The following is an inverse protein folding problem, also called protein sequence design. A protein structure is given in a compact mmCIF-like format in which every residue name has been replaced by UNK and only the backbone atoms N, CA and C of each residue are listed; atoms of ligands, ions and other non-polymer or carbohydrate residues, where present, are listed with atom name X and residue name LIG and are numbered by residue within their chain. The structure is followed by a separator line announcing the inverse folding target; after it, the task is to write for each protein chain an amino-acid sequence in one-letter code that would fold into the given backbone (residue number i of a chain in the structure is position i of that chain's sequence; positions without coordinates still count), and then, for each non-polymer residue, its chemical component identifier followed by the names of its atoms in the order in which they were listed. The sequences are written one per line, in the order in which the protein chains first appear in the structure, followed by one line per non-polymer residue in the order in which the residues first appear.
data_IF_882131918502
#
_entry.id   IF_882131918502
#
_cell.length_a   1.000
_cell.length_b   1.000
_cell.length_c   1.000
_cell.angle_alpha   90.00
_cell.angle_beta   90.00
_cell.angle_gamma   90.00
#
_symmetry.space_group_name_H-M   'P 1'
#
loop_
_entity.id
_entity.type
_entity.pdbx_description
1 polymer ?
#
# COMPACT_ATOMS: atom_id res chain seq x y z
N UNK A 1 -21.40 -19.51 17.17
CA UNK A 1 -20.67 -18.74 16.84
C UNK A 1 -20.09 -18.98 15.59
N UNK A 2 -19.68 -18.64 14.42
CA UNK A 2 -19.14 -18.84 14.10
C UNK A 2 -17.40 -18.19 13.37
N UNK A 3 -16.94 -19.43 13.81
CA UNK A 3 -15.01 -19.45 14.02
C UNK A 3 -14.62 -18.90 12.92
N UNK A 4 -15.05 -19.72 11.86
CA UNK A 4 -14.70 -19.93 10.24
C UNK A 4 -14.49 -18.74 9.86
N UNK A 5 -15.58 -17.62 9.91
CA UNK A 5 -14.98 -16.34 9.09
C UNK A 5 -13.95 -15.66 10.17
N UNK A 6 -13.58 -16.05 10.73
CA UNK A 6 -12.56 -15.17 11.70
C UNK A 6 -11.53 -15.96 11.44
N UNK A 7 -11.43 -17.68 11.25
CA UNK A 7 -10.19 -17.51 10.44
C UNK A 7 -9.56 -17.57 9.20
N UNK A 8 -10.75 -18.00 8.34
CA UNK A 8 -10.53 -17.50 7.14
C UNK A 8 -9.86 -16.05 6.53
N UNK A 9 -10.65 -14.94 7.60
CA UNK A 9 -9.93 -13.47 7.69
C UNK A 9 -8.71 -13.02 8.17
N UNK A 10 -8.53 -13.82 9.43
CA UNK A 10 -7.12 -14.25 9.52
C UNK A 10 -5.94 -14.73 9.08
N UNK A 11 -5.93 -16.13 8.30
CA UNK A 11 -5.07 -16.37 7.23
C UNK A 11 -5.39 -15.19 5.91
N UNK A 12 -6.35 -15.12 5.50
CA UNK A 12 -5.86 -14.51 4.23
C UNK A 12 -5.39 -12.71 4.69
N UNK A 13 -5.41 -12.45 5.61
CA UNK A 13 -4.40 -11.32 6.23
C UNK A 13 -2.61 -11.88 6.07
N UNK A 14 -2.57 -13.04 7.50
CA UNK A 14 -1.57 -13.78 7.03
C UNK A 14 -1.07 -14.22 5.53
N UNK A 15 -1.28 -14.41 4.33
CA UNK A 15 -1.08 -14.84 3.45
C UNK A 15 -0.97 -13.66 2.41
N UNK A 16 -1.83 -12.46 2.75
CA UNK A 16 -1.16 -11.50 2.48
C UNK A 16 0.01 -10.57 2.75
N UNK A 17 0.24 -10.84 4.28
CA UNK A 17 1.32 -10.20 4.48
C UNK A 17 2.78 -11.00 4.47
N UNK A 18 2.75 -12.48 4.18
CA UNK A 18 3.45 -13.53 4.24
C UNK A 18 3.74 -13.45 2.54
N UNK A 19 2.90 -12.89 1.48
CA UNK A 19 3.10 -13.35 0.19
C UNK A 19 3.61 -11.88 -0.39
N UNK A 20 3.13 -10.92 0.18
CA UNK A 20 3.31 -9.16 -0.12
C UNK A 20 3.81 -8.45 0.46
N UNK A 21 4.12 -7.55 0.29
CA UNK A 21 5.10 -6.18 0.49
C UNK A 21 4.30 -5.22 0.40
N UNK A 22 4.08 -4.12 1.63
CA UNK A 22 3.23 -3.11 1.80
C UNK A 22 4.64 -1.88 1.20
N UNK A 23 4.50 -1.29 0.40
CA UNK A 23 5.21 -0.34 0.26
C UNK A 23 5.84 0.95 0.57
N UNK A 24 4.10 1.48 0.82
CA UNK A 24 4.21 2.89 1.14
C UNK A 24 4.13 3.07 2.73
N UNK A 25 5.06 3.73 3.32
CA UNK A 25 5.61 4.08 4.76
C UNK A 25 5.33 4.99 5.11
N UNK A 26 5.05 6.14 4.62
CA UNK A 26 4.70 7.41 5.05
C UNK A 26 2.92 7.41 5.00
N UNK A 27 2.72 8.48 5.97
CA UNK A 27 1.64 8.94 5.96
C UNK A 27 0.70 9.96 4.22
N UNK A 28 0.08 9.01 3.46
CA UNK A 28 -0.36 9.58 2.47
C UNK A 28 -2.08 10.33 2.84
N UNK A 29 -2.19 10.72 3.42
CA UNK A 29 -3.23 12.25 4.10
C UNK A 29 -2.68 13.25 5.27
N UNK A 30 -2.51 14.56 5.00
CA UNK A 30 -1.95 15.69 5.03
C UNK A 30 -3.33 16.58 5.18
N UNK A 31 -4.06 15.90 6.50
CA UNK A 31 -4.88 17.68 6.16
C UNK A 31 -4.92 18.78 7.56
N UNK A 32 -4.82 20.04 7.47
CA UNK A 32 -4.38 20.93 8.39
C UNK A 32 -4.94 21.13 9.97
N UNK A 33 -5.81 20.21 10.05
CA UNK A 33 -6.57 19.72 11.14
C UNK A 33 -6.89 18.41 11.93
N UNK A 34 -6.35 17.75 11.10
CA UNK A 34 -6.61 16.17 11.16
C UNK A 34 -5.33 15.58 11.36
N UNK A 35 -4.53 14.68 12.06
CA UNK A 35 -3.97 13.57 12.64
C UNK A 35 -3.57 12.84 10.91
N UNK A 36 -2.24 12.66 10.83
CA UNK A 36 -1.61 12.45 9.60
C UNK A 36 -1.88 10.89 9.08
N UNK A 37 -2.25 10.53 8.30
CA UNK A 37 -2.67 8.79 8.04
C UNK A 37 -2.94 8.51 6.81
N UNK A 38 -1.95 7.37 7.32
CA UNK A 38 -1.77 6.09 6.13
C UNK A 38 -2.75 5.23 5.82
N UNK A 39 -3.40 5.80 4.45
CA UNK A 39 -5.08 5.34 4.16
C UNK A 39 -4.48 4.45 2.55
N UNK A 40 -4.03 5.15 1.55
CA UNK A 40 -3.47 4.59 0.43
C UNK A 40 -2.55 3.51 0.84
N UNK A 41 -2.25 2.34 0.14
CA UNK A 41 -1.52 1.70 0.48
C UNK A 41 -1.28 0.32 -0.93
N UNK A 42 -0.39 0.02 -0.72
CA UNK A 42 0.58 -0.48 -2.00
C UNK A 42 1.03 -1.95 -1.71
N UNK A 43 0.53 -2.81 -2.44
CA UNK A 43 0.84 -4.42 -1.90
C UNK A 43 1.46 -4.94 -3.68
N UNK A 44 3.02 -5.27 -3.20
CA UNK A 44 3.52 -6.21 -4.67
C UNK A 44 3.79 -7.24 -3.48
N UNK A 45 4.10 -8.21 -4.88
CA UNK A 45 4.70 -9.83 -4.64
C UNK A 45 6.02 -9.55 -4.29
N UNK A 46 6.27 -10.30 -3.15
CA UNK A 46 8.16 -10.30 -2.50
C UNK A 46 8.78 -10.66 -4.04
N UNK A 47 8.56 -11.33 -4.88
CA UNK A 47 9.41 -11.30 -6.50
C UNK A 47 9.59 -10.45 -6.82
N UNK A 48 8.40 -9.34 -7.27
CA UNK A 48 8.51 -8.05 -7.70
C UNK A 48 9.53 -7.15 -7.88
N UNK A 49 10.12 -6.46 -8.51
CA UNK A 49 11.38 -5.52 -7.72
C UNK A 49 10.84 -4.33 -7.80
N UNK A 50 11.24 -3.44 -6.77
CA UNK A 50 10.45 -3.04 -5.72
C UNK A 50 10.40 -1.20 -6.93
N UNK A 51 8.58 -1.13 -6.86
CA UNK A 51 8.43 0.10 -7.86
C UNK A 51 8.63 0.94 -7.13
N UNK A 52 9.26 2.31 -8.04
CA UNK A 52 10.07 3.21 -7.38
C UNK A 52 8.98 3.99 -7.07
N UNK A 53 8.50 4.50 -5.90
CA UNK A 53 7.39 5.31 -5.25
C UNK A 53 7.72 6.86 -5.01
N UNK A 54 8.10 7.58 -5.98
CA UNK A 54 7.94 9.07 -5.59
C UNK A 54 6.79 9.91 -4.69
N UNK A 55 6.43 10.33 -3.30
CA UNK A 55 6.03 11.10 -2.78
C UNK A 55 5.44 12.70 -3.45
N UNK A 56 4.64 12.99 -4.28
CA UNK A 56 4.28 14.22 -5.10
C UNK A 56 3.08 14.53 -4.13
N UNK A 57 3.70 15.46 -3.18
CA UNK A 57 2.13 16.44 -2.45
C UNK A 57 2.01 17.67 -3.52
N UNK A 58 0.62 17.87 -4.07
CA UNK A 58 0.26 18.43 -4.77
C UNK A 58 0.03 19.54 -4.15
N UNK A 59 0.54 20.73 -4.07
CA UNK A 59 -0.05 22.10 -2.67
C UNK A 59 -0.96 22.71 -2.87
N UNK A 60 -1.98 22.03 -3.45
CA UNK A 60 -3.18 22.81 -3.91
C UNK A 60 -4.54 22.53 -4.14
N UNK A 61 -4.65 21.47 -3.85
CA UNK A 61 -6.06 20.41 -4.15
C UNK A 61 -6.94 19.45 -3.47
N UNK A 62 -5.48 18.65 -3.11
CA UNK A 62 -6.19 17.24 -2.65
C UNK A 62 -5.42 17.20 -1.23
N UNK A 63 -5.84 16.93 0.00
CA UNK A 63 -5.54 16.14 1.49
C UNK A 63 -4.76 14.64 1.26
N UNK A 64 -4.42 14.43 -0.14
CA UNK A 64 -3.74 13.02 -0.31
C UNK A 64 -2.80 13.62 -0.89
N UNK A 65 -1.55 12.83 -0.76
CA UNK A 65 -0.43 12.83 -1.46
C UNK A 65 -0.73 12.29 -2.45
N UNK A 66 0.07 12.35 -3.73
CA UNK A 66 0.15 11.61 -4.96
C UNK A 66 1.55 10.24 -5.08
N UNK A 67 1.07 9.37 -5.60
CA UNK A 67 1.98 8.27 -5.56
C UNK A 67 1.86 7.83 -6.55
N UNK A 68 3.10 8.58 -7.11
CA UNK A 68 4.01 7.86 -8.61
C UNK A 68 4.55 6.11 -8.23
N UNK A 69 4.09 5.49 -9.32
CA UNK A 69 4.75 4.45 -9.45
C UNK A 69 5.60 3.59 -10.24
N UNK A 70 6.55 3.33 -10.80
CA UNK A 70 7.28 2.46 -12.08
C UNK A 70 7.30 1.03 -11.99
N UNK A 71 6.64 0.59 -12.64
CA UNK A 71 6.15 -1.08 -12.38
C UNK A 71 7.19 -1.69 -13.93
N UNK A 72 8.57 -2.58 -13.26
CA UNK A 72 9.44 -2.67 -14.35
C UNK A 72 8.39 -4.05 -14.52
N UNK A 73 8.01 -4.32 -15.94
CA UNK A 73 7.58 -5.33 -17.02
C UNK A 73 8.50 -6.73 -16.36
N UNK A 74 8.03 -7.92 -16.47
CA UNK A 74 9.02 -9.39 -16.38
C UNK A 74 9.48 -9.20 -17.69
N UNK A 75 10.41 -9.47 -17.44
CA UNK A 75 11.26 -9.97 -18.84
C UNK A 75 10.68 -11.39 -19.20
N UNK A 76 9.84 -11.55 -19.98
CA UNK A 76 9.26 -12.93 -20.66
C UNK A 76 10.02 -13.44 -21.44
N UNK A 77 10.83 -14.84 -20.41
CA UNK A 77 11.69 -15.69 -21.22
C UNK A 77 11.39 -16.82 -21.83
#
# INVERSE_FOLDING_TARGET
MDNAGQWSEEVLQLTTVNAMEQWVEESTRYREEEETSLLDLVFTKKSQPPPIIPYLSPMDRNDYVTLEMEIQEEDWI
#
